data_IF_518307480026
#
_entry.id   IF_518307480026
#
_cell.length_a   1.000
_cell.length_b   1.000
_cell.length_c   1.000
_cell.angle_alpha   90.00
_cell.angle_beta   90.00
_cell.angle_gamma   90.00
#
_symmetry.space_group_name_H-M   'P 1'
#
loop_
_entity.id
_entity.type
_entity.pdbx_description
1 polymer ?
#
# COMPACT_ATOMS: atom_id res chain seq x y z
N UNK A 1 -1.80 -18.39 -14.27
CA UNK A 1 -2.27 -17.29 -14.51
C UNK A 1 -3.75 -16.92 -15.01
N UNK A 2 -4.99 -17.09 -14.03
CA UNK A 2 -6.16 -17.35 -14.37
C UNK A 2 -6.69 -15.71 -14.62
N UNK A 3 -6.26 -14.60 -14.43
CA UNK A 3 -6.94 -13.61 -15.18
C UNK A 3 -7.69 -13.32 -16.51
N UNK A 4 -8.58 -12.86 -16.45
CA UNK A 4 -9.54 -13.02 -17.65
C UNK A 4 -9.84 -11.27 -18.14
N UNK A 5 -9.66 -10.64 -18.73
CA UNK A 5 -8.33 -11.06 -20.26
C UNK A 5 -7.10 -11.45 -19.46
N UNK A 6 -5.93 -12.37 -19.74
CA UNK A 6 -4.78 -12.13 -19.32
C UNK A 6 -4.05 -11.30 -19.42
N UNK A 7 -3.14 -11.20 -18.71
CA UNK A 7 -1.99 -9.93 -19.30
C UNK A 7 -1.28 -9.74 -19.94
N UNK A 8 -0.80 -8.70 -20.54
CA UNK A 8 -0.02 -8.77 -22.16
C UNK A 8 1.42 -9.33 -21.76
N UNK A 9 2.06 -8.99 -20.78
CA UNK A 9 3.41 -9.54 -20.32
C UNK A 9 3.15 -9.48 -18.94
N UNK A 10 4.00 -10.45 -18.45
CA UNK A 10 4.19 -11.13 -16.53
C UNK A 10 5.57 -10.36 -16.63
N UNK A 11 5.93 -9.77 -15.74
CA UNK A 11 7.34 -9.01 -15.03
C UNK A 11 7.36 -9.20 -13.55
N UNK A 12 8.47 -10.59 -14.07
CA UNK A 12 9.04 -10.70 -12.21
C UNK A 12 10.19 -9.80 -11.85
N UNK A 13 10.67 -8.66 -11.28
CA UNK A 13 11.52 -8.18 -11.02
C UNK A 13 12.36 -8.78 -9.70
N UNK A 14 13.93 -8.83 -9.44
CA UNK A 14 14.27 -9.86 -8.68
C UNK A 14 15.24 -8.45 -7.98
N UNK A 15 15.08 -8.31 -6.97
CA UNK A 15 16.03 -6.94 -6.13
C UNK A 15 17.27 -7.68 -5.24
N UNK A 16 18.40 -7.53 -6.26
CA UNK A 16 20.06 -7.96 -5.84
C UNK A 16 20.14 -9.12 -5.11
N UNK A 17 19.24 -10.38 -5.57
CA UNK A 17 19.23 -11.46 -5.35
C UNK A 17 19.69 -12.35 -6.43
N UNK A 18 20.80 -12.75 -6.91
CA UNK A 18 21.55 -13.32 -8.30
C UNK A 18 20.76 -15.14 -7.87
N UNK A 19 20.98 -15.26 -6.76
CA UNK A 19 20.63 -17.00 -6.86
C UNK A 19 18.64 -16.82 -7.05
N UNK A 20 18.01 -15.81 -6.18
CA UNK A 20 16.81 -15.89 -6.78
C UNK A 20 16.29 -15.95 -7.90
N UNK A 21 16.78 -14.64 -8.61
CA UNK A 21 16.72 -14.18 -10.21
C UNK A 21 17.19 -15.57 -10.94
N UNK A 22 18.73 -16.66 -10.47
CA UNK A 22 18.69 -17.69 -11.62
C UNK A 22 17.41 -18.72 -11.50
N UNK A 23 17.21 -19.08 -10.31
CA UNK A 23 16.05 -20.10 -9.66
C UNK A 23 14.85 -19.79 -11.01
N UNK A 24 14.26 -18.38 -10.28
CA UNK A 24 13.32 -18.02 -10.96
C UNK A 24 12.78 -17.91 -12.43
N UNK A 25 14.16 -18.02 -13.07
CA UNK A 25 14.34 -17.64 -15.01
C UNK A 25 14.36 -19.11 -15.50
N UNK A 26 14.63 -20.39 -14.23
CA UNK A 26 14.53 -21.21 -14.86
C UNK A 26 13.20 -21.94 -14.34
N UNK A 27 12.10 -21.83 -13.53
CA UNK A 27 11.53 -22.11 -12.94
C UNK A 27 9.84 -21.68 -13.41
N UNK A 28 10.42 -20.24 -14.10
CA UNK A 28 8.91 -19.78 -14.57
C UNK A 28 9.29 -19.43 -16.06
N UNK A 29 9.10 -19.90 -17.23
CA UNK A 29 9.14 -20.32 -18.33
C UNK A 29 8.16 -19.24 -19.17
N UNK A 30 7.50 -18.84 -18.14
CA UNK A 30 6.04 -17.86 -19.13
C UNK A 30 6.51 -16.14 -18.47
N UNK A 31 6.88 -15.79 -17.52
CA UNK A 31 7.36 -14.88 -17.20
C UNK A 31 8.71 -14.37 -17.22
N UNK A 32 8.53 -12.92 -18.13
CA UNK A 32 9.48 -12.25 -17.93
C UNK A 32 10.61 -11.88 -16.81
N UNK A 33 11.76 -12.69 -16.08
CA UNK A 33 12.04 -12.51 -15.48
C UNK A 33 13.79 -11.48 -15.41
N UNK A 34 13.38 -10.62 -14.82
CA UNK A 34 14.12 -9.35 -14.43
C UNK A 34 14.99 -8.98 -13.19
N UNK A 35 16.42 -8.86 -13.37
CA UNK A 35 17.02 -8.43 -12.11
C UNK A 35 17.33 -7.05 -11.86
N UNK A 36 16.97 -6.35 -10.43
CA UNK A 36 16.67 -5.15 -10.54
C UNK A 36 18.57 -4.41 -10.43
N UNK A 37 19.05 -4.09 -11.26
CA UNK A 37 20.48 -3.36 -10.98
C UNK A 37 20.55 -2.18 -10.87
N UNK A 38 19.25 -1.71 -10.57
CA UNK A 38 19.61 0.07 -9.77
C UNK A 38 19.17 0.06 -8.36
N UNK A 39 18.39 1.32 -8.27
CA UNK A 39 18.86 1.20 -6.42
C UNK A 39 17.79 0.39 -5.62
N UNK A 40 18.17 -0.36 -4.71
CA UNK A 40 18.41 -1.80 -4.05
C UNK A 40 16.42 -0.95 -3.15
N UNK A 41 15.72 -2.06 -2.89
CA UNK A 41 14.36 -1.93 -2.79
C UNK A 41 12.98 -2.02 -2.82
N UNK A 42 12.03 -1.48 -2.79
CA UNK A 42 10.85 -1.84 -3.52
C UNK A 42 10.61 -0.71 -3.90
N UNK A 43 10.92 0.53 -4.12
CA UNK A 43 10.67 1.59 -5.21
C UNK A 43 11.64 0.95 -6.13
N UNK A 44 13.03 0.79 -6.36
CA UNK A 44 14.29 0.84 -7.47
C UNK A 44 13.84 -0.85 -8.11
N UNK A 45 12.58 -1.88 -7.46
CA UNK A 45 12.21 -2.87 -8.37
C UNK A 45 11.02 -2.89 -8.91
N UNK A 46 9.83 -1.81 -8.39
CA UNK A 46 9.29 -1.13 -9.10
C UNK A 46 9.47 -0.41 -10.48
N UNK A 47 10.37 0.90 -10.26
CA UNK A 47 11.10 1.28 -11.63
C UNK A 47 11.81 0.12 -12.29
N UNK A 48 12.35 -1.02 -11.91
CA UNK A 48 12.79 -1.50 -12.89
C UNK A 48 11.74 -2.06 -14.36
N UNK A 49 10.66 -2.52 -13.41
CA UNK A 49 9.60 -3.21 -13.45
C UNK A 49 8.51 -2.05 -14.78
N UNK A 50 9.01 -0.74 -14.17
CA UNK A 50 8.13 0.54 -15.14
C UNK A 50 8.87 0.76 -16.25
N UNK A 51 10.38 0.86 -16.22
CA UNK A 51 11.05 0.81 -17.18
C UNK A 51 11.15 -0.01 -18.41
N UNK A 52 10.77 -1.12 -18.21
CA UNK A 52 10.73 -2.16 -18.66
C UNK A 52 9.64 -2.59 -19.52
N UNK A 53 8.30 -2.51 -18.61
CA UNK A 53 6.82 -2.67 -19.36
C UNK A 53 6.93 -1.91 -20.65
N UNK A 54 6.46 -2.95 -21.55
CA UNK A 54 5.81 -2.50 -22.85
C UNK A 54 4.22 -1.94 -22.88
N UNK A 55 3.52 -2.29 -22.13
CA UNK A 55 2.13 -1.92 -21.56
C UNK A 55 1.75 -0.30 -21.65
N UNK A 56 1.14 0.11 -22.17
CA UNK A 56 0.59 1.18 -21.78
C UNK A 56 -0.41 1.76 -19.83
N UNK A 57 -0.55 0.58 -19.49
CA UNK A 57 -0.90 0.36 -17.80
C UNK A 57 -0.05 -0.73 -17.43
N UNK A 58 0.41 -0.37 -16.45
CA UNK A 58 1.47 -1.02 -15.22
C UNK A 58 0.69 -1.53 -14.30
N UNK A 59 0.08 -2.83 -13.96
CA UNK A 59 -0.03 -3.40 -12.44
C UNK A 59 0.82 -4.18 -11.97
N UNK A 60 0.92 -3.35 -10.36
CA UNK A 60 1.81 -3.94 -9.98
C UNK A 60 0.88 -5.02 -8.80
N UNK A 61 1.63 -5.72 -7.80
CA UNK A 61 1.34 -7.00 -7.35
C UNK A 61 2.46 -7.42 -6.40
N UNK A 62 2.56 -7.61 -4.84
CA UNK A 62 3.37 -7.68 -4.36
C UNK A 62 3.41 -9.49 -4.56
N UNK A 63 4.61 -9.54 -4.10
CA UNK A 63 5.30 -11.68 -4.03
C UNK A 63 4.40 -12.31 -2.98
N UNK A 64 4.40 -11.77 -2.17
CA UNK A 64 3.33 -12.47 -0.99
C UNK A 64 2.30 -11.69 -1.05
N UNK A 65 1.13 -11.81 -2.70
CA UNK A 65 -0.43 -11.89 -2.59
C UNK A 65 -0.95 -12.09 -3.46
N UNK A 66 -1.88 -12.78 -3.74
CA UNK A 66 -2.53 -13.56 -4.80
C UNK A 66 -4.09 -12.95 -5.02
N UNK A 67 -3.86 -13.05 -6.47
CA UNK A 67 -4.95 -11.99 -6.78
C UNK A 67 -5.94 -13.05 -7.26
N UNK A 68 -7.67 -12.37 -7.01
CA UNK A 68 -8.47 -13.07 -7.21
C UNK A 68 -9.07 -12.81 -8.55
N UNK A 69 -10.09 -14.19 -9.47
CA UNK A 69 -10.30 -13.60 -10.46
C UNK A 69 -10.85 -12.49 -10.64
N UNK A 70 -10.77 -12.14 -11.77
CA UNK A 70 -10.97 -10.61 -12.51
C UNK A 70 -10.47 -9.28 -11.72
N UNK A 71 -9.39 -9.41 -10.80
CA UNK A 71 -8.84 -8.60 -10.23
C UNK A 71 -7.93 -7.68 -11.62
N UNK A 72 -7.35 -7.99 -12.40
CA UNK A 72 -7.21 -7.43 -13.44
C UNK A 72 -7.90 -6.47 -14.15
N UNK A 73 -8.83 -7.04 -14.35
CA UNK A 73 -9.83 -6.20 -15.45
C UNK A 73 -10.38 -5.40 -14.57
N UNK A 74 -10.86 -5.59 -13.51
CA UNK A 74 -11.57 -4.64 -12.84
C UNK A 74 -10.41 -3.46 -12.20
N UNK A 75 -9.78 -4.04 -11.93
CA UNK A 75 -8.24 -2.99 -11.73
C UNK A 75 -7.76 -1.62 -12.93
N UNK A 76 -7.86 -2.28 -14.02
CA UNK A 76 -7.87 -1.75 -14.96
C UNK A 76 -9.22 -0.98 -15.95
N UNK A 77 -10.18 -1.04 -15.92
CA UNK A 77 -11.37 -0.81 -16.10
C UNK A 77 -11.65 0.89 -16.03
N UNK A 78 -11.43 1.32 -14.79
CA UNK A 78 -11.54 2.46 -14.96
C UNK A 78 -10.77 3.26 -15.62
N UNK A 79 -9.27 2.98 -15.70
CA UNK A 79 -8.21 3.69 -16.94
C UNK A 79 -8.66 4.01 -18.21
N UNK A 80 -10.01 3.23 -18.47
CA UNK A 80 -10.93 3.41 -20.08
C UNK A 80 -10.98 4.82 -20.47
N UNK A 81 -10.81 5.89 -19.10
CA UNK A 81 -11.33 7.18 -18.72
C UNK A 81 -10.04 7.74 -18.62
N UNK A 82 -9.57 9.01 -19.62
CA UNK A 82 -8.30 9.82 -19.80
C UNK A 82 -7.79 10.40 -18.64
N UNK A 83 -8.71 10.49 -17.92
CA UNK A 83 -8.81 11.27 -16.55
C UNK A 83 -8.24 10.58 -14.77
N UNK A 84 -8.44 9.10 -15.62
CA UNK A 84 -8.01 8.13 -14.24
C UNK A 84 -6.73 8.34 -14.93
N UNK A 85 -5.87 7.98 -13.75
CA UNK A 85 -3.87 8.19 -14.12
C UNK A 85 -3.62 7.15 -13.02
N UNK A 86 -4.54 6.08 -12.34
CA UNK A 86 -3.77 5.60 -11.30
C UNK A 86 -5.09 4.81 -10.16
N UNK A 87 -5.43 3.17 -9.99
CA UNK A 87 -6.30 2.92 -9.77
C UNK A 87 -5.52 1.99 -8.46
N UNK A 88 -6.40 1.79 -7.51
CA UNK A 88 -5.80 0.78 -6.44
C UNK A 88 -7.15 -0.39 -6.17
N UNK A 89 -6.90 -1.85 -5.39
CA UNK A 89 -7.75 -2.36 -5.23
C UNK A 89 -7.52 -2.80 -4.00
N UNK A 90 -9.07 -3.48 -3.82
CA UNK A 90 -8.88 -3.94 -2.57
C UNK A 90 -7.98 -4.96 -1.72
N UNK A 91 -7.36 -5.11 -0.68
CA UNK A 91 -5.88 -5.31 -0.33
C UNK A 91 -6.76 -6.60 1.21
N UNK A 92 -7.23 -8.00 0.94
CA UNK A 92 -7.21 -8.63 1.84
C UNK A 92 -6.39 -9.20 2.86
N UNK A 93 -6.46 -9.26 4.15
CA UNK A 93 -4.95 -9.86 4.88
C UNK A 93 -5.86 -11.27 5.32
N UNK A 94 -5.02 -12.06 5.02
CA UNK A 94 -4.81 -13.50 5.37
C UNK A 94 -3.68 -13.85 6.06
N UNK A 95 -3.92 -14.01 7.51
CA UNK A 95 -3.34 -14.26 8.68
C UNK A 95 -2.99 -16.10 8.77
N UNK A 96 -1.33 -16.06 8.86
CA UNK A 96 -0.87 -17.23 8.58
C UNK A 96 -1.43 -17.83 10.43
N UNK A 97 -1.43 -17.30 11.44
CA UNK A 97 -2.08 -17.70 12.63
C UNK A 97 -3.45 -16.95 13.39
N UNK A 98 -4.37 -16.78 12.31
CA UNK A 98 -5.58 -15.95 12.37
C UNK A 98 -5.05 -14.33 13.06
N UNK A 99 -6.29 -13.54 12.82
CA UNK A 99 -6.18 -12.56 13.52
C UNK A 99 -6.25 -11.95 14.31
N UNK A 100 -5.18 -11.28 15.03
CA UNK A 100 -5.06 -10.73 16.31
C UNK A 100 -6.43 -10.31 16.72
N UNK A 101 -6.67 -10.75 18.20
CA UNK A 101 -8.02 -10.25 18.82
C UNK A 101 -8.09 -8.45 18.85
N UNK A 102 -6.95 -8.39 19.45
CA UNK A 102 -6.72 -7.03 20.06
C UNK A 102 -6.34 -5.99 18.41
N UNK A 103 -6.14 -6.70 17.10
CA UNK A 103 -5.87 -6.17 16.32
C UNK A 103 -7.16 -5.06 15.49
N UNK A 104 -6.92 -3.98 15.61
CA UNK A 104 -8.63 -3.16 15.09
C UNK A 104 -8.77 -3.26 13.38
N UNK A 105 -9.84 -3.40 12.30
CA UNK A 105 -9.64 -2.85 10.95
C UNK A 105 -9.38 -1.68 10.70
N UNK A 106 -9.20 -0.70 11.55
CA UNK A 106 -8.66 0.57 10.83
C UNK A 106 -7.23 0.32 11.21
N UNK A 107 -7.08 -0.10 11.54
CA UNK A 107 -5.30 -0.35 11.31
C UNK A 107 -4.52 -1.15 10.16
N UNK A 108 -5.48 -2.34 9.51
CA UNK A 108 -5.01 -3.26 8.37
C UNK A 108 -4.12 -2.27 7.63
N UNK A 109 -4.12 -1.01 7.46
CA UNK A 109 -2.71 -0.62 6.47
C UNK A 109 -1.37 -0.89 7.36
N UNK A 110 -1.35 -1.12 8.55
CA UNK A 110 -0.29 -1.61 9.34
C UNK A 110 0.29 -2.68 8.57
N UNK A 111 -0.52 -3.49 8.30
CA UNK A 111 -0.02 -4.70 7.53
C UNK A 111 0.14 -4.60 5.71
N UNK A 112 -0.40 -3.41 4.93
CA UNK A 112 -0.32 -3.09 3.81
C UNK A 112 -1.35 -3.54 3.41
N UNK A 113 -2.63 -3.55 3.89
CA UNK A 113 -4.16 -3.90 3.86
C UNK A 113 -5.10 -2.70 3.86
N UNK A 114 -5.91 -3.23 3.13
CA UNK A 114 -7.47 -2.22 3.02
C UNK A 114 -8.00 -2.13 4.48
N UNK A 115 -8.41 -0.89 5.21
CA UNK A 115 -8.24 -0.95 6.23
C UNK A 115 -10.08 -0.17 6.28
N UNK A 116 -10.67 -0.76 8.03
CA UNK A 116 -12.13 0.44 7.78
C UNK A 116 -11.77 2.11 7.78
N UNK A 117 -12.62 2.66 6.77
CA UNK A 117 -12.81 3.62 6.46
C UNK A 117 -12.11 4.16 4.90
N UNK A 118 -11.90 3.06 4.62
CA UNK A 118 -11.95 2.79 2.74
C UNK A 118 -13.36 3.54 2.27
N UNK A 119 -13.55 3.65 1.12
CA UNK A 119 -14.45 3.80 0.41
C UNK A 119 -15.27 2.22 0.10
N UNK A 120 -16.36 1.86 0.11
CA UNK A 120 -16.87 0.71 -0.02
C UNK A 120 -17.62 0.75 -1.41
N UNK A 121 -17.46 2.04 -2.27
CA UNK A 121 -17.71 1.86 -3.97
C UNK A 121 -16.38 2.58 -4.38
N UNK A 122 -16.21 2.44 -5.53
CA UNK A 122 -15.29 3.24 -6.59
C UNK A 122 -15.72 4.65 -6.55
N UNK A 123 -14.55 5.10 -5.69
CA UNK A 123 -14.48 6.48 -5.83
C UNK A 123 -13.03 7.26 -5.18
N UNK A 124 -12.68 8.12 -5.42
CA UNK A 124 -11.76 8.73 -5.42
C UNK A 124 -10.92 8.56 -4.13
N UNK A 125 -9.47 8.65 -4.43
CA UNK A 125 -8.55 8.39 -2.86
C UNK A 125 -7.69 9.22 -3.67
N UNK A 126 -6.37 9.33 -2.39
CA UNK A 126 -5.38 10.00 -2.52
C UNK A 126 -4.54 9.27 -3.09
N UNK A 127 -4.26 8.19 -2.79
CA UNK A 127 -3.20 6.99 -3.29
C UNK A 127 -3.71 5.71 -3.33
N UNK A 128 -3.31 4.95 -4.05
CA UNK A 128 -3.52 3.15 -3.99
C UNK A 128 -2.68 2.46 -2.84
N UNK A 129 -2.85 1.45 -2.67
CA UNK A 129 -2.21 0.61 -1.71
C UNK A 129 -1.23 -0.09 -2.67
N UNK A 130 0.22 0.08 -2.60
CA UNK A 130 0.87 -1.00 -3.54
C UNK A 130 1.18 -2.06 -3.89
N UNK A 131 0.26 -2.88 -3.19
CA UNK A 131 0.11 -4.61 -3.03
C UNK A 131 -0.92 -4.68 -4.09
N UNK A 132 -1.48 -3.63 -4.47
CA UNK A 132 -2.40 -4.01 -5.74
C UNK A 132 -2.65 -2.53 -6.27
N UNK A 133 -2.03 -2.08 -7.11
CA UNK A 133 -2.22 -0.69 -7.70
C UNK A 133 -1.84 -0.84 -9.53
N UNK A 134 -2.58 0.42 -10.02
CA UNK A 134 -1.96 0.06 -11.39
C UNK A 134 -2.34 1.49 -12.23
N UNK A 135 -1.36 1.81 -13.00
CA UNK A 135 -0.87 3.14 -13.39
C UNK A 135 -1.09 3.36 -14.83
N UNK A 136 -0.75 4.30 -15.26
CA UNK A 136 -0.78 4.78 -16.62
C UNK A 136 1.20 4.88 -16.87
N UNK A 137 1.54 3.81 -17.60
CA UNK A 137 2.89 3.99 -17.19
C UNK A 137 3.49 5.08 -17.57
N UNK A 138 3.26 6.06 -18.80
CA UNK A 138 3.68 6.88 -19.18
C UNK A 138 3.77 8.06 -18.31
N UNK A 139 2.79 8.49 -17.54
CA UNK A 139 2.75 9.52 -16.40
C UNK A 139 3.83 9.15 -15.15
N UNK A 140 3.63 8.02 -14.93
CA UNK A 140 4.41 7.49 -13.51
C UNK A 140 5.78 7.57 -14.04
N UNK A 141 6.47 7.82 -15.22
CA UNK A 141 7.67 7.90 -15.95
C UNK A 141 8.38 9.19 -16.06
N UNK A 142 6.72 10.31 -16.41
CA UNK A 142 6.95 11.81 -16.24
C UNK A 142 7.08 12.27 -14.76
N UNK A 143 6.42 11.76 -14.51
CA UNK A 143 6.41 11.97 -13.12
C UNK A 143 8.04 11.90 -11.91
N UNK A 144 8.80 10.89 -12.83
CA UNK A 144 10.16 10.52 -12.40
C UNK A 144 10.02 9.50 -11.83
N UNK A 145 8.99 8.43 -11.61
CA UNK A 145 8.86 6.79 -10.99
C UNK A 145 8.82 7.01 -9.18
N UNK A 146 9.30 6.16 -8.86
CA UNK A 146 8.88 6.01 -7.38
C UNK A 146 10.40 6.41 -7.08
N UNK A 147 10.49 7.26 -5.67
CA UNK A 147 11.42 8.17 -5.44
C UNK A 147 12.26 6.92 -4.07
N UNK A 148 13.90 6.70 -4.45
CA UNK A 148 14.13 5.71 -3.67
C UNK A 148 14.47 6.04 -2.46
N UNK A 149 14.83 7.32 -2.13
CA UNK A 149 14.50 8.06 -0.72
C UNK A 149 13.37 7.52 0.25
N UNK A 150 12.31 7.13 -0.35
CA UNK A 150 10.97 6.80 0.40
C UNK A 150 10.52 5.11 -0.56
N UNK A 151 10.49 4.72 0.75
CA UNK A 151 9.78 3.54 0.69
C UNK A 151 10.65 2.16 1.38
N UNK A 152 10.54 0.99 1.08
CA UNK A 152 11.09 0.08 2.12
C UNK A 152 12.46 -0.81 1.58
N UNK A 153 13.68 -0.34 2.29
CA UNK A 153 14.63 -0.95 2.30
C UNK A 153 15.37 -1.56 3.02
N UNK A 154 15.48 -2.60 2.92
CA UNK A 154 15.90 -4.05 3.81
C UNK A 154 14.79 -3.96 5.46
N UNK A 155 15.51 -3.92 5.77
CA UNK A 155 14.85 -3.55 7.35
C UNK A 155 14.32 -2.13 7.51
N UNK A 156 14.53 -1.34 7.12
CA UNK A 156 14.12 -0.11 7.20
C UNK A 156 12.39 0.26 6.84
N UNK A 157 11.05 -0.06 7.74
CA UNK A 157 10.20 -0.29 7.46
C UNK A 157 9.46 1.06 7.26
N UNK A 158 10.22 2.10 6.46
CA UNK A 158 9.65 3.32 5.58
C UNK A 158 9.09 3.11 4.48
N UNK A 159 7.83 3.79 4.67
CA UNK A 159 6.97 3.88 3.14
C UNK A 159 6.58 4.55 3.11
N UNK A 160 5.51 5.05 1.68
CA UNK A 160 5.00 6.27 1.11
C UNK A 160 5.54 6.30 -0.30
N UNK A 161 5.85 5.51 -0.70
CA UNK A 161 6.66 5.96 -2.24
C UNK A 161 4.89 5.66 -3.02
N UNK A 162 4.12 5.08 -3.10
CA UNK A 162 2.80 5.45 -3.86
C UNK A 162 2.35 6.51 -3.40
N UNK A 163 2.05 6.92 -1.87
CA UNK A 163 1.77 8.44 -1.91
C UNK A 163 2.49 9.26 -2.41
N UNK A 164 3.73 9.35 -2.26
CA UNK A 164 4.70 10.09 -2.52
C UNK A 164 4.07 10.29 -4.58
N UNK A 165 4.25 9.15 -5.56
CA UNK A 165 4.40 8.95 -6.76
C UNK A 165 3.00 10.12 -6.49
N UNK A 166 1.58 9.86 -6.02
CA UNK A 166 0.26 9.92 -6.34
C UNK A 166 0.06 11.30 -6.13
N UNK A 167 0.97 11.88 -5.31
CA UNK A 167 0.86 13.67 -5.14
C UNK A 167 2.03 14.25 -6.22
N UNK A 168 2.65 13.45 -6.99
CA UNK A 168 3.32 14.22 -7.92
C UNK A 168 2.74 13.77 -9.26
N UNK A 169 2.17 12.87 -9.93
CA UNK A 169 1.32 12.58 -11.31
C UNK A 169 0.47 13.45 -10.49
N UNK A 170 -0.96 13.77 -9.65
CA UNK A 170 -1.85 15.13 -9.59
C UNK A 170 -1.04 16.70 -9.32
N UNK A 171 0.10 16.59 -9.31
CA UNK A 171 0.62 17.62 -9.44
C UNK A 171 0.62 18.22 -10.85
N UNK A 172 1.82 17.18 -11.69
CA UNK A 172 1.59 17.26 -13.50
C UNK A 172 0.54 16.98 -13.47
N UNK A 173 -0.66 16.75 -13.10
CA UNK A 173 -2.40 16.55 -14.13
C UNK A 173 -2.98 16.99 -12.97
N UNK A 174 -3.70 18.52 -12.54
CA UNK A 174 -4.33 18.28 -11.65
C UNK A 174 -5.84 18.06 -11.19
N UNK A 175 -6.61 18.02 -12.58
CA UNK A 175 -7.43 17.37 -12.87
C UNK A 175 -7.69 15.60 -12.93
N UNK A 176 -6.73 15.35 -13.00
CA UNK A 176 -6.51 13.46 -12.88
C UNK A 176 -6.97 13.13 -11.59
N UNK A 177 -7.62 11.77 -11.73
CA UNK A 177 -8.19 11.00 -10.45
C UNK A 177 -7.88 9.78 -10.02
N UNK A 178 -7.34 9.55 -8.77
CA UNK A 178 -6.88 7.97 -8.77
C UNK A 178 -8.10 7.52 -7.77
N UNK A 179 -8.50 6.57 -8.43
CA UNK A 179 -9.82 5.89 -8.18
C UNK A 179 -9.59 4.40 -6.82
N UNK A 180 -9.94 4.28 -6.13
CA UNK A 180 -10.43 2.78 -5.17
C UNK A 180 -10.92 2.00 -5.97
N UNK A 181 -11.08 0.61 -6.22
CA UNK A 181 -11.84 -0.38 -6.95
C UNK A 181 -11.96 -1.11 -5.85
N UNK A 182 -12.76 -1.28 -4.69
CA UNK A 182 -13.18 -2.34 -4.04
C UNK A 182 -13.54 -3.64 -4.71
N UNK A 183 -14.18 -3.97 -6.26
CA UNK A 183 -14.24 -5.14 -6.92
C UNK A 183 -13.30 -5.48 -7.35
N UNK A 184 -11.79 -5.27 -7.45
CA UNK A 184 -10.75 -5.55 -7.63
C UNK A 184 -10.20 -6.12 -6.43
N UNK A 185 -9.95 -7.57 -5.71
CA UNK A 185 -9.13 -7.90 -5.00
C UNK A 185 -8.17 -8.82 -5.03
N UNK A 186 -6.93 -8.73 -4.12
CA UNK A 186 -5.81 -9.60 -3.90
C UNK A 186 -5.71 -9.41 -1.94
N UNK A 187 -5.51 -11.34 -1.98
CA UNK A 187 -5.08 -12.02 -0.89
C UNK A 187 -3.67 -11.80 -0.39
N UNK A 188 -3.33 -11.06 0.63
CA UNK A 188 -2.48 -10.82 1.15
C UNK A 188 -1.45 -11.26 2.30
N UNK A 189 -0.69 -12.86 1.88
CA UNK A 189 -0.33 -13.48 3.07
C UNK A 189 0.44 -12.70 4.53
N UNK A 190 0.16 -12.45 5.38
CA UNK A 190 0.51 -12.00 6.29
C UNK A 190 1.13 -13.22 7.38
N UNK A 191 2.51 -13.19 7.46
CA UNK A 191 3.35 -14.06 8.38
C UNK A 191 2.91 -14.11 10.06
N UNK A 192 3.41 -14.52 10.99
CA UNK A 192 2.73 -14.64 12.19
C UNK A 192 3.57 -13.66 12.47
N UNK A 193 5.00 -12.90 12.58
CA UNK A 193 5.59 -11.81 12.94
C UNK A 193 4.75 -10.54 12.79
N UNK A 194 3.94 -10.56 11.87
CA UNK A 194 2.98 -9.42 11.82
C UNK A 194 2.20 -9.22 12.43
N UNK A 195 1.70 -10.15 12.96
CA UNK A 195 0.14 -10.58 14.26
C UNK A 195 1.22 -9.90 15.62
N UNK A 196 2.35 -9.82 15.55
CA UNK A 196 2.88 -9.45 17.01
C UNK A 196 2.76 -7.83 17.05
N UNK A 197 2.62 -7.32 18.76
CA UNK A 197 2.26 -6.29 19.18
C UNK A 197 3.68 -5.20 18.66
N UNK A 198 4.85 -5.69 18.42
CA UNK A 198 6.08 -5.61 18.33
C UNK A 198 5.94 -4.92 16.61
N UNK A 199 5.44 -5.67 15.92
CA UNK A 199 5.29 -4.96 14.58
C UNK A 199 4.71 -4.21 14.44
N UNK A 200 3.32 -4.06 15.10
CA UNK A 200 1.81 -2.96 15.09
C UNK A 200 2.69 -1.54 15.50
N UNK A 201 3.27 -1.62 16.71
CA UNK A 201 4.02 -0.66 17.44
C UNK A 201 5.11 0.09 16.68
N UNK A 202 6.12 -0.85 15.88
CA UNK A 202 6.99 -0.83 14.73
C UNK A 202 6.65 0.28 13.61
N UNK A 203 5.61 -0.36 13.24
CA UNK A 203 5.12 0.05 11.72
C UNK A 203 4.26 1.65 11.69
N UNK A 204 3.46 1.85 12.82
CA UNK A 204 2.66 3.11 13.37
C UNK A 204 4.27 3.81 13.87
N UNK A 205 4.51 3.76 14.36
CA UNK A 205 6.22 4.57 14.73
C UNK A 205 6.63 5.05 13.38
N UNK A 206 7.07 4.22 12.57
CA UNK A 206 7.64 4.68 10.99
C UNK A 206 6.82 5.21 10.22
N UNK A 207 5.49 4.71 10.19
CA UNK A 207 4.73 5.72 9.08
C UNK A 207 4.42 7.01 9.58
N UNK A 208 4.27 7.32 10.80
CA UNK A 208 4.26 8.45 11.55
C UNK A 208 5.62 9.42 10.67
N UNK A 209 7.10 8.75 10.86
CA UNK A 209 8.19 9.16 10.25
C UNK A 209 8.22 9.76 8.42
N UNK A 210 7.73 8.29 8.12
CA UNK A 210 7.03 8.69 6.69
C UNK A 210 6.51 9.54 6.08
N UNK A 211 5.52 10.23 6.94
CA UNK A 211 4.34 11.03 6.58
C UNK A 211 5.17 12.47 6.91
N UNK A 212 6.33 12.77 7.94
CA UNK A 212 6.66 13.77 8.41
C UNK A 212 8.07 13.81 7.07
N UNK A 213 8.50 12.81 6.20
CA UNK A 213 9.28 12.95 5.05
C UNK A 213 8.19 13.77 3.82
N UNK A 214 7.63 12.75 3.87
CA UNK A 214 6.53 13.50 2.86
C UNK A 214 5.75 14.60 2.94
N UNK A 215 5.66 15.26 4.09
CA UNK A 215 5.40 16.49 4.80
C UNK A 215 6.33 17.93 4.05
N UNK A 216 7.72 17.01 4.38
CA UNK A 216 8.74 18.17 4.30
C UNK A 216 8.56 18.10 2.50
N UNK A 217 8.78 16.75 1.53
CA UNK A 217 9.32 17.07 0.19
C UNK A 217 8.25 17.32 -0.55
N UNK A 218 6.52 17.55 0.04
CA UNK A 218 5.12 17.56 -0.48
C UNK A 218 4.41 18.74 -0.26
N UNK A 219 4.72 19.04 0.97
CA UNK A 219 4.14 20.02 1.83
C UNK A 219 3.07 19.39 2.90
N UNK A 220 2.82 19.60 4.01
CA UNK A 220 2.31 19.32 4.74
C UNK A 220 0.38 19.45 4.65
N UNK A 221 -0.19 19.90 3.73
CA UNK A 221 -0.90 20.01 3.31
C UNK A 221 -1.65 18.30 2.06
N UNK A 222 -0.56 18.50 1.40
CA UNK A 222 -0.59 16.89 0.13
C UNK A 222 -0.37 16.29 1.39
N UNK A 223 0.63 15.77 2.19
CA UNK A 223 1.32 14.64 3.23
C UNK A 223 0.18 14.56 3.94
N UNK A 224 -0.84 14.76 4.23
CA UNK A 224 -2.05 14.60 5.16
C UNK A 224 -3.02 14.75 4.74
N UNK A 225 -3.44 15.00 4.05
CA UNK A 225 -4.94 15.19 3.35
C UNK A 225 -5.86 14.18 3.57
N UNK A 226 -5.37 13.07 3.77
CA UNK A 226 -6.17 11.59 4.01
C UNK A 226 -6.50 12.29 5.74
N UNK A 227 -5.72 12.23 6.36
CA UNK A 227 -5.31 11.84 7.81
C UNK A 227 -6.63 12.53 8.74
N UNK A 228 -7.19 13.65 8.14
CA UNK A 228 -8.13 14.19 8.75
C UNK A 228 -9.49 13.80 9.27
N UNK A 229 -9.63 13.20 7.64
CA UNK A 229 -11.53 12.42 7.98
C UNK A 229 -10.81 10.99 8.53
N UNK A 230 -9.64 10.29 8.87
CA UNK A 230 -9.58 9.08 9.28
C UNK A 230 -9.51 9.50 10.86
N UNK A 231 -8.72 10.27 11.51
CA UNK A 231 -8.59 10.96 12.82
C UNK A 231 -9.47 11.38 13.63
N UNK A 232 -10.69 12.24 12.83
CA UNK A 232 -11.84 12.73 13.32
C UNK A 232 -12.89 12.06 13.43
N UNK A 233 -13.10 11.03 12.51
CA UNK A 233 -14.57 10.09 12.11
C UNK A 233 -13.75 8.72 12.61
N UNK A 234 -13.08 7.78 11.74
CA UNK A 234 -12.94 6.82 11.87
C UNK A 234 -12.78 6.10 13.06
N UNK A 235 -11.46 6.63 13.48
CA UNK A 235 -10.55 6.39 14.50
C UNK A 235 -11.88 6.54 15.87
N UNK A 236 -12.24 7.86 16.06
CA UNK A 236 -13.43 7.49 16.73
C UNK A 236 -14.24 6.74 16.97
N UNK A 237 -14.86 6.47 15.89
CA UNK A 237 -15.99 5.48 15.77
C UNK A 237 -15.31 4.18 15.94
N UNK A 238 -14.23 3.85 15.85
CA UNK A 238 -13.69 2.30 15.80
C UNK A 238 -13.31 2.45 17.64
N UNK A 239 -12.88 3.51 18.08
CA UNK A 239 -13.27 3.23 19.86
C UNK A 239 -14.49 3.37 20.24
N UNK A 240 -15.50 3.62 20.02
CA UNK A 240 -16.64 3.44 20.31
C UNK A 240 -17.32 1.79 20.05
N UNK A 241 -16.46 1.50 18.96
CA UNK A 241 -17.35 0.03 18.53
C UNK A 241 -16.71 -0.62 19.44
N UNK A 242 -15.07 -0.86 19.79
CA UNK A 242 -14.81 -1.31 20.88
C UNK A 242 -15.52 -1.29 21.96
N UNK A 243 -15.93 -0.33 22.54
CA UNK A 243 -16.68 0.18 23.95
C UNK A 243 -17.89 -0.75 23.87
N UNK A 244 -18.60 -0.55 23.02
CA UNK A 244 -19.41 -1.18 22.76
C UNK A 244 -19.52 -2.51 22.64
N UNK A 245 -18.67 -3.38 22.08
CA UNK A 245 -18.34 -4.88 22.05
C UNK A 245 -18.10 -4.89 23.53
N UNK A 246 -17.37 -5.04 23.97
CA UNK A 246 -16.99 -4.40 25.97
C UNK A 246 -18.40 -4.71 26.29
N UNK A 247 -19.29 -4.02 26.40
CA UNK A 247 -20.24 -3.66 26.93
C UNK A 247 -21.47 -5.40 26.78
N UNK A 248 -21.36 -5.57 25.20
CA UNK A 248 -21.84 -6.98 25.14
C UNK A 248 -21.25 -8.38 25.30
N UNK A 249 -20.39 -8.40 26.18
CA UNK A 249 -19.07 -9.51 26.88
C UNK A 249 -17.92 -9.73 26.19
N UNK A 250 -17.63 -8.78 24.69
CA UNK A 250 -16.32 -9.24 24.09
C UNK A 250 -15.28 -8.23 24.78
N UNK A 251 -14.50 -8.94 25.80
CA UNK A 251 -13.04 -8.34 26.32
C UNK A 251 -12.31 -7.60 25.31
N UNK A 252 -12.44 -8.71 23.82
CA UNK A 252 -11.45 -7.83 22.78
C UNK A 252 -11.86 -6.58 22.74
N UNK A 253 -12.84 -6.17 22.69
CA UNK A 253 -13.20 -4.89 22.63
C UNK A 253 -12.16 -3.57 22.81
N UNK A 254 -12.01 -3.84 24.72
CA UNK A 254 -11.25 -2.78 24.90
C UNK A 254 -10.02 -3.16 24.01
N UNK A 255 -9.54 -4.24 24.32
CA UNK A 255 -8.20 -4.36 23.37
C UNK A 255 -8.07 -3.63 22.02
N UNK A 256 -9.38 -3.70 21.33
CA UNK A 256 -9.35 -2.98 19.88
C UNK A 256 -9.29 -1.13 20.35
N UNK A 257 -9.81 -1.19 21.23
CA UNK A 257 -10.45 0.67 21.40
C UNK A 257 -8.83 1.16 21.89
N UNK A 258 -7.78 0.21 22.96
CA UNK A 258 -7.16 0.38 23.20
C UNK A 258 -5.57 0.32 22.02
N UNK A 259 -5.49 -0.31 21.41
CA UNK A 259 -4.75 -0.39 19.97
C UNK A 259 -4.89 0.98 19.16
N UNK A 260 -6.14 1.16 19.30
CA UNK A 260 -6.46 2.39 18.22
C UNK A 260 -5.67 3.74 19.18
N UNK A 261 -6.43 3.63 20.46
CA UNK A 261 -5.70 4.83 20.87
C UNK A 261 -4.46 4.93 21.40
N UNK A 262 -3.13 3.90 20.89
CA UNK A 262 -2.21 3.32 21.23
C UNK A 262 -1.42 3.70 19.86
N UNK A 263 -1.82 3.23 18.53
CA UNK A 263 -1.56 3.38 17.57
C UNK A 263 -1.50 4.75 16.81
N UNK A 264 -3.00 5.62 17.31
CA UNK A 264 -2.93 7.15 17.16
C UNK A 264 -1.67 7.43 17.48
N UNK A 265 -1.11 7.39 19.03
CA UNK A 265 -0.26 8.13 19.91
C UNK A 265 1.09 8.08 19.07
N UNK A 266 1.53 6.88 18.78
CA UNK A 266 2.69 6.36 18.23
C UNK A 266 2.99 6.64 16.98
N UNK A 267 2.29 6.92 15.95
CA UNK A 267 2.11 7.29 14.99
C UNK A 267 2.54 8.60 14.68
N UNK A 268 1.88 9.68 15.81
CA UNK A 268 1.73 11.08 16.11
C UNK A 268 3.67 11.24 16.44
N UNK A 269 3.81 10.09 17.18
CA UNK A 269 5.32 10.45 18.20
C UNK A 269 6.33 10.16 16.72
N UNK A 270 5.88 9.15 16.14
CA UNK A 270 6.59 9.26 15.02
C UNK A 270 6.90 10.10 14.16
N UNK A 271 5.44 10.59 13.85
CA UNK A 271 5.53 12.00 12.45
C UNK A 271 6.54 13.12 13.74
N UNK A 272 6.38 13.89 14.76
CA UNK A 272 7.16 14.74 15.60
C UNK A 272 8.48 14.40 15.90
N UNK A 273 8.94 12.99 15.88
CA UNK A 273 10.64 12.57 15.99
C UNK A 273 11.05 13.05 14.40
N UNK A 274 10.19 12.89 13.51
CA UNK A 274 10.29 12.72 11.99
C UNK A 274 10.33 14.01 11.58
N UNK A 275 10.16 14.76 12.06
CA UNK A 275 10.03 16.26 12.11
C UNK A 275 11.23 16.85 12.59
N UNK A 276 11.89 16.41 13.88
CA UNK A 276 13.07 16.81 14.56
C UNK A 276 14.17 16.68 14.26
N UNK A 277 14.15 15.19 12.96
CA UNK A 277 15.40 15.25 12.44
C UNK A 277 15.59 15.64 11.25
N UNK A 278 16.58 16.27 11.23
CA UNK A 278 17.36 17.07 9.74
C UNK A 278 17.75 16.49 8.76
#
# INVERSE_FOLDING_TARGET
>A
MDQVPPPAEVILVVDHNHELYARAKRDLADVNVVENTGATGLSGGRNTGLEIAAGEIVAFLDDDAEADPGWLANLVAPLTNPLVIATGGKVVPIWETGRPRWMPEEFDWVVGCSYRGLPERESPVRNPIGCSMSLRRRAAIDAGGFRTEVGRVGARLTGGEETDLAIRLRRLSPESRILYVPGSTVRHYLPANRARWTYFWSRCYHEGRSKAILSRLEGAKAGLSSERHYTTRVLPAGVLRGAGDLLRGDLSGALRAGAILAGLSITTLGYLSGLLRR
#
